data_IF_707342392070
#
_entry.id   IF_707342392070
#
_cell.length_a   1.000
_cell.length_b   1.000
_cell.length_c   1.000
_cell.angle_alpha   90.00
_cell.angle_beta   90.00
_cell.angle_gamma   90.00
#
_symmetry.space_group_name_H-M   'P 1'
#
loop_
_entity.id
_entity.type
_entity.pdbx_description
1 polymer ?
#
# COMPACT_ATOMS: atom_id res chain seq x y z
N UNK A 1 20.20 -10.48 29.85
CA UNK A 1 19.10 -10.04 29.91
C UNK A 1 17.88 -11.03 29.90
N UNK A 2 16.96 -10.93 31.23
CA UNK A 2 15.92 -11.84 31.76
C UNK A 2 14.97 -11.64 30.33
N UNK A 3 13.76 -12.34 30.23
CA UNK A 3 13.05 -12.71 29.66
C UNK A 3 11.94 -11.43 29.84
N UNK A 4 11.56 -11.24 30.64
CA UNK A 4 10.42 -9.92 31.31
C UNK A 4 11.37 -8.71 30.57
N UNK A 5 12.86 -8.88 30.32
CA UNK A 5 13.33 -7.39 29.97
C UNK A 5 13.05 -7.50 28.60
N UNK A 6 13.30 -8.21 27.75
CA UNK A 6 12.54 -8.40 26.10
C UNK A 6 11.69 -8.01 26.04
N UNK A 7 10.34 -8.48 26.93
CA UNK A 7 9.06 -8.06 26.55
C UNK A 7 9.34 -6.65 27.04
N UNK A 8 9.14 -6.38 27.90
CA UNK A 8 9.61 -4.45 28.04
C UNK A 8 9.80 -3.65 26.85
N UNK A 9 11.30 -4.47 26.67
CA UNK A 9 11.59 -3.72 25.41
C UNK A 9 11.01 -3.74 24.09
N UNK A 10 10.29 -4.80 23.81
CA UNK A 10 9.54 -4.89 22.46
C UNK A 10 8.24 -4.08 22.71
N UNK A 11 7.72 -4.33 23.99
CA UNK A 11 6.85 -2.99 24.00
C UNK A 11 6.70 -1.57 24.03
N UNK A 12 8.09 -1.18 24.54
CA UNK A 12 8.22 -0.13 24.24
C UNK A 12 8.81 -0.10 22.80
N UNK A 13 9.34 -0.87 22.09
CA UNK A 13 9.64 0.02 20.70
C UNK A 13 8.19 -0.54 19.94
N UNK A 14 6.99 -0.87 20.40
CA UNK A 14 6.01 -1.39 19.11
C UNK A 14 5.37 0.06 19.69
N UNK A 15 5.44 0.67 21.08
CA UNK A 15 4.55 1.83 21.38
C UNK A 15 5.22 3.31 20.25
N UNK A 16 6.88 3.03 20.17
CA UNK A 16 7.39 4.14 19.63
C UNK A 16 6.91 3.65 17.94
N UNK A 17 6.68 2.72 17.30
CA UNK A 17 6.40 2.32 16.55
C UNK A 17 4.78 3.48 15.87
N UNK A 18 4.24 2.64 17.04
CA UNK A 18 2.67 3.42 16.68
C UNK A 18 2.81 4.31 16.65
N UNK A 19 3.07 5.34 17.22
CA UNK A 19 3.63 6.56 17.51
C UNK A 19 4.15 7.60 16.73
N UNK A 20 5.05 6.73 15.87
CA UNK A 20 5.78 7.29 14.45
C UNK A 20 4.79 7.31 13.22
N UNK A 21 4.22 5.97 13.62
CA UNK A 21 3.20 5.72 12.55
C UNK A 21 1.75 6.70 11.93
N UNK A 22 1.42 6.85 13.32
CA UNK A 22 0.72 7.80 13.61
C UNK A 22 0.73 9.27 13.00
N UNK A 23 2.10 9.80 13.16
CA UNK A 23 2.56 11.22 12.79
C UNK A 23 3.25 11.37 11.32
N UNK A 24 2.97 9.55 10.97
CA UNK A 24 3.36 9.39 9.40
C UNK A 24 1.87 9.76 8.61
N UNK A 25 1.01 9.17 9.01
CA UNK A 25 0.01 8.95 8.67
C UNK A 25 -0.78 10.73 8.23
N UNK A 26 -0.71 11.35 9.50
CA UNK A 26 -0.87 12.60 9.26
C UNK A 26 -0.08 13.61 8.30
N UNK A 27 1.00 13.42 8.23
CA UNK A 27 2.07 14.29 7.30
C UNK A 27 1.33 13.72 6.20
N UNK A 28 1.25 12.74 5.80
CA UNK A 28 1.19 11.73 4.55
C UNK A 28 -0.32 12.34 3.90
N UNK A 29 -1.29 12.22 4.56
CA UNK A 29 -2.86 12.78 4.81
C UNK A 29 -2.75 14.64 4.09
N UNK A 30 -1.61 15.30 4.74
CA UNK A 30 -1.58 16.34 4.59
C UNK A 30 -0.55 16.90 3.33
N UNK A 31 0.03 16.00 2.68
CA UNK A 31 0.64 16.55 1.97
C UNK A 31 -0.08 16.16 0.79
N UNK A 32 -1.05 14.64 0.85
CA UNK A 32 -1.49 14.24 -0.64
C UNK A 32 -3.09 15.77 -0.48
N UNK A 33 -3.02 16.18 0.42
CA UNK A 33 -4.09 17.25 0.27
C UNK A 33 -3.49 18.46 -0.11
N UNK A 34 -2.56 19.05 0.33
CA UNK A 34 -1.79 19.96 -0.79
C UNK A 34 -1.40 19.92 -1.90
N UNK A 35 -1.08 18.67 -2.58
CA UNK A 35 -0.84 17.91 -3.99
C UNK A 35 -2.11 17.72 -4.35
N UNK A 36 -3.01 18.00 -4.01
CA UNK A 36 -4.18 18.21 -5.06
C UNK A 36 -4.65 19.31 -5.66
N UNK A 37 -4.15 20.19 -4.46
CA UNK A 37 -4.75 21.75 -4.43
C UNK A 37 -3.82 22.10 -5.74
N UNK A 38 -2.30 21.80 -5.59
CA UNK A 38 -1.35 22.01 -6.35
C UNK A 38 -1.77 21.53 -7.93
N UNK A 39 -1.62 20.33 -7.91
CA UNK A 39 -2.36 19.84 -9.30
C UNK A 39 -3.54 20.23 -9.97
N UNK A 40 -4.63 20.61 -9.28
CA UNK A 40 -5.59 21.66 -9.25
C UNK A 40 -5.43 23.05 -9.97
N UNK A 41 -4.73 23.39 -9.28
CA UNK A 41 -4.29 25.06 -9.25
C UNK A 41 -3.10 24.76 -10.85
N UNK A 42 -2.13 24.23 -10.67
CA UNK A 42 -1.22 23.36 -12.04
C UNK A 42 -1.83 23.59 -13.33
N UNK A 43 -3.20 22.80 -13.79
CA UNK A 43 -4.17 22.15 -14.05
C UNK A 43 -4.94 23.32 -14.80
N UNK A 44 -5.94 24.28 -13.41
CA UNK A 44 -6.32 25.79 -14.30
C UNK A 44 -4.99 26.74 -14.86
N UNK A 45 -4.14 26.63 -14.48
CA UNK A 45 -3.36 27.52 -15.11
C UNK A 45 -2.28 27.00 -16.39
N UNK A 46 -2.73 25.89 -16.90
CA UNK A 46 -1.63 25.27 -18.43
C UNK A 46 -0.37 25.01 -17.36
N UNK A 47 0.07 24.87 -16.33
CA UNK A 47 0.94 24.74 -15.54
C UNK A 47 1.35 23.57 -15.51
N UNK A 48 1.28 22.20 -16.44
CA UNK A 48 1.02 20.99 -15.95
C UNK A 48 2.84 20.54 -16.71
N UNK A 49 2.93 21.37 -17.53
CA UNK A 49 4.16 20.85 -18.49
C UNK A 49 5.41 21.53 -17.04
N UNK A 50 5.55 22.63 -16.74
CA UNK A 50 6.05 23.33 -15.78
C UNK A 50 7.46 22.85 -14.81
N UNK A 51 8.44 22.75 -14.58
CA UNK A 51 9.37 22.63 -13.96
C UNK A 51 9.38 23.91 -12.81
N UNK A 52 9.66 22.92 -11.37
CA UNK A 52 9.92 23.81 -10.38
C UNK A 52 10.89 23.54 -9.74
N UNK A 53 12.27 24.92 -9.77
CA UNK A 53 13.41 24.26 -9.40
C UNK A 53 13.35 24.52 -7.46
N UNK A 54 13.60 23.49 -6.70
CA UNK A 54 13.57 23.75 -5.01
C UNK A 54 15.22 23.33 -5.00
N UNK A 55 15.51 23.95 -3.74
CA UNK A 55 16.85 23.90 -2.78
C UNK A 55 17.53 22.24 -3.57
N UNK A 56 16.34 21.10 -3.39
CA UNK A 56 17.34 19.33 -3.06
C UNK A 56 16.87 19.34 -4.57
N UNK A 57 16.27 20.04 -5.57
CA UNK A 57 16.30 19.61 -6.86
C UNK A 57 15.18 20.04 -7.72
N UNK A 58 14.33 19.20 -8.66
CA UNK A 58 13.36 20.05 -9.19
C UNK A 58 12.09 18.87 -8.99
N UNK A 59 10.76 19.55 -9.08
CA UNK A 59 9.49 19.45 -9.03
C UNK A 59 8.99 19.19 -10.59
N UNK A 60 7.99 17.97 -11.11
CA UNK A 60 7.83 18.06 -12.26
C UNK A 60 6.31 17.80 -12.45
N UNK A 61 5.21 18.30 -12.87
CA UNK A 61 3.85 17.17 -12.65
C UNK A 61 4.36 16.01 -13.99
N UNK A 62 3.88 15.13 -13.38
CA UNK A 62 3.54 13.73 -14.18
C UNK A 62 2.15 12.98 -13.87
N UNK A 63 2.12 12.50 -14.94
CA UNK A 63 1.16 11.66 -15.16
C UNK A 63 1.71 9.97 -15.29
N UNK A 64 1.60 9.53 -13.35
CA UNK A 64 2.39 8.22 -13.00
C UNK A 64 1.00 7.58 -13.91
N UNK A 65 1.10 5.92 -14.78
CA UNK A 65 0.03 5.16 -14.99
C UNK A 65 0.74 4.31 -13.85
N UNK A 66 -0.74 3.97 -12.73
CA UNK A 66 -0.77 2.52 -11.88
C UNK A 66 -0.90 1.66 -12.75
N UNK A 67 -0.41 0.22 -12.75
CA UNK A 67 -0.72 -0.69 -12.93
C UNK A 67 -1.57 -1.48 -11.99
N UNK A 68 -2.94 -2.68 -12.35
CA UNK A 68 -3.76 -2.69 -10.92
C UNK A 68 -2.90 -3.78 -10.55
N UNK A 69 -2.97 -4.39 -9.54
CA UNK A 69 -2.47 -5.64 -9.01
C UNK A 69 -3.37 -7.09 -9.20
N UNK A 70 -2.01 -7.79 -9.40
CA UNK A 70 -2.30 -9.47 -10.21
C UNK A 70 -3.64 -9.77 -9.12
N UNK A 71 -4.73 -9.34 -8.34
CA UNK A 71 -5.52 -9.92 -7.49
C UNK A 71 -6.23 -11.47 -7.89
N UNK A 72 -6.77 -12.31 -7.29
CA UNK A 72 -7.60 -13.34 -7.60
C UNK A 72 -8.33 -13.00 -8.57
N UNK A 73 -9.62 -11.91 -8.09
CA UNK A 73 -10.59 -11.43 -8.84
C UNK A 73 -10.11 -10.85 -9.96
N UNK A 74 -9.16 -9.98 -10.25
CA UNK A 74 -8.58 -9.54 -11.60
C UNK A 74 -8.18 -10.76 -12.42
N UNK A 75 -7.80 -11.99 -12.18
CA UNK A 75 -7.64 -13.41 -12.70
C UNK A 75 -8.18 -13.60 -13.13
N UNK A 76 -9.31 -14.26 -12.23
CA UNK A 76 -10.69 -15.24 -12.56
C UNK A 76 -11.47 -14.18 -13.74
N UNK A 77 -11.94 -12.69 -13.88
CA UNK A 77 -12.06 -12.44 -14.55
C UNK A 77 -11.70 -12.22 -15.72
N UNK A 78 -10.23 -11.80 -16.38
CA UNK A 78 -9.51 -12.20 -17.26
C UNK A 78 -9.42 -13.56 -18.00
N UNK A 79 -9.49 -14.54 -17.07
CA UNK A 79 -10.01 -16.02 -17.76
C UNK A 79 -11.02 -16.44 -18.00
N UNK A 80 -12.47 -15.86 -17.21
CA UNK A 80 -13.54 -15.27 -17.83
C UNK A 80 -13.79 -15.26 -19.35
N UNK A 81 -13.39 -14.02 -19.82
CA UNK A 81 -13.28 -13.27 -20.38
C UNK A 81 -12.51 -14.77 -21.81
N UNK A 82 -11.79 -15.42 -21.44
CA UNK A 82 -11.17 -15.91 -22.29
C UNK A 82 -11.42 -17.33 -22.47
N UNK A 83 -11.91 -17.73 -21.04
CA UNK A 83 -12.26 -19.47 -20.98
C UNK A 83 -14.21 -19.29 -21.30
N UNK A 84 -15.07 -19.63 -21.67
CA UNK A 84 -16.75 -19.73 -21.97
C UNK A 84 -17.08 -20.41 -20.77
N UNK A 85 -15.63 -22.02 -20.16
CA UNK A 85 -16.61 -22.76 -19.42
C UNK A 85 -16.35 -21.63 -17.56
N UNK A 86 -16.99 -21.47 -17.28
CA UNK A 86 -16.87 -21.11 -15.95
C UNK A 86 -16.17 -21.85 -14.74
N UNK A 87 -16.80 -23.13 -15.13
CA UNK A 87 -16.23 -24.17 -14.15
C UNK A 87 -14.89 -24.52 -14.14
N UNK A 88 -13.90 -24.24 -15.25
CA UNK A 88 -12.62 -24.17 -15.40
C UNK A 88 -12.00 -23.37 -14.91
N UNK A 89 -12.72 -22.19 -15.15
CA UNK A 89 -12.18 -20.45 -14.61
C UNK A 89 -11.82 -20.90 -12.88
N UNK A 90 -13.33 -21.16 -12.24
CA UNK A 90 -13.22 -21.98 -10.74
C UNK A 90 -11.88 -23.13 -10.49
N UNK A 91 -12.07 -23.92 -11.33
CA UNK A 91 -10.80 -24.84 -11.08
C UNK A 91 -9.53 -24.62 -10.98
N UNK A 92 -9.37 -23.68 -11.84
CA UNK A 92 -8.14 -22.84 -12.07
C UNK A 92 -7.63 -21.95 -11.03
N UNK A 93 -8.35 -21.21 -10.39
CA UNK A 93 -8.34 -20.06 -9.26
C UNK A 93 -8.22 -21.06 -8.16
N UNK A 94 -8.54 -22.53 -7.64
CA UNK A 94 -8.56 -22.80 -6.64
C UNK A 94 -7.53 -23.57 -6.55
N UNK A 95 -7.16 -24.26 -7.92
CA UNK A 95 -5.49 -24.72 -8.04
C UNK A 95 -4.90 -23.74 -7.18
N UNK A 96 -4.29 -22.60 -8.12
CA UNK A 96 -2.87 -21.23 -8.04
C UNK A 96 -3.80 -21.19 -6.05
N UNK A 97 -4.60 -21.07 -5.81
CA UNK A 97 -4.93 -20.71 -3.95
C UNK A 97 -4.37 -21.89 -3.60
N UNK A 98 -4.82 -23.23 -3.55
CA UNK A 98 -3.49 -24.57 -3.24
C UNK A 98 -2.22 -24.67 -3.28
N UNK A 99 -1.56 -24.09 -4.39
CA UNK A 99 -0.51 -24.47 -4.48
C UNK A 99 0.45 -23.23 -3.87
N UNK A 100 -0.20 -22.57 -4.00
CA UNK A 100 0.36 -20.74 -3.36
C UNK A 100 1.08 -21.36 -2.25
N UNK A 101 2.38 -20.78 -1.69
CA UNK A 101 3.41 -21.39 -0.64
C UNK A 101 2.89 -20.39 0.79
N UNK A 102 2.42 -21.51 1.40
CA UNK A 102 1.80 -20.55 2.94
C UNK A 102 3.14 -20.72 4.09
N UNK A 103 3.81 -19.50 4.33
CA UNK A 103 4.85 -19.60 5.54
C UNK A 103 4.26 -19.18 6.56
N UNK A 104 3.62 -20.40 7.39
CA UNK A 104 3.67 -19.90 9.26
C UNK A 104 4.54 -19.09 9.62
N UNK A 105 5.09 -17.50 9.78
CA UNK A 105 5.94 -17.75 10.43
C UNK A 105 4.87 -17.06 12.19
N UNK A 106 5.74 -17.29 13.54
CA UNK A 106 4.90 -16.87 14.54
C UNK A 106 5.82 -15.65 14.92
N UNK A 107 4.94 -14.84 15.48
CA UNK A 107 4.99 -13.95 15.79
C UNK A 107 4.17 -13.37 16.90
N UNK A 108 4.74 -12.11 17.18
CA UNK A 108 3.82 -11.57 18.75
C UNK A 108 3.04 -10.18 18.03
N UNK A 109 1.81 -10.66 18.33
CA UNK A 109 0.47 -9.93 18.01
C UNK A 109 0.17 -9.29 19.34
N UNK A 110 0.02 -7.80 19.44
CA UNK A 110 -0.66 -6.78 20.33
C UNK A 110 -1.82 -6.86 20.00
N UNK A 111 -3.08 -7.21 21.27
CA UNK A 111 -4.39 -7.08 20.82
C UNK A 111 -4.43 -6.22 21.90
N UNK A 112 -5.03 -5.07 21.87
CA UNK A 112 -6.20 -4.00 22.46
C UNK A 112 -7.27 -4.27 22.83
N UNK A 113 -7.66 -4.22 24.25
CA UNK A 113 -8.94 -4.07 24.72
C UNK A 113 -9.66 -2.57 24.61
N UNK A 114 -10.43 -2.86 23.26
CA UNK A 114 -11.72 -1.36 23.42
C UNK A 114 -12.68 -1.76 24.52
#
# INVERSE_FOLDING_TARGET
MSFENHIQQWVSLDNQIKKLNDQIKELRDTRNNLEQNIIEYASSNNLSNSTIQISDGKLKFVNTTVTESLTFKYVEKTLGEVIKNQSQVELIINHLKQNRSVKKCPEIKRYSNN
#
